data_IF_631959829168
#
_entry.id   IF_631959829168
#
_cell.length_a   1.000
_cell.length_b   1.000
_cell.length_c   1.000
_cell.angle_alpha   90.00
_cell.angle_beta   90.00
_cell.angle_gamma   90.00
#
_symmetry.space_group_name_H-M   'P 1'
#
loop_
_entity.id
_entity.type
_entity.pdbx_description
1 polymer ?
#
# COMPACT_ATOMS: atom_id res chain seq x y z
N UNK A 1 -3.78 -3.98 26.88
CA UNK A 1 -5.10 -3.16 27.59
C UNK A 1 -5.52 -3.10 26.37
N UNK A 2 -6.99 -3.35 25.97
CA UNK A 2 -7.55 -3.11 25.29
C UNK A 2 -7.63 -1.26 25.19
N UNK A 3 -7.21 -1.02 23.82
CA UNK A 3 -7.55 0.34 23.25
C UNK A 3 -9.26 0.65 22.45
N UNK A 4 -9.62 1.77 22.65
CA UNK A 4 -9.67 2.38 21.76
C UNK A 4 -9.13 3.25 20.42
N UNK A 5 -9.46 3.60 19.13
CA UNK A 5 -8.30 4.37 18.34
C UNK A 5 -9.56 5.15 17.31
N UNK A 6 -9.29 6.65 17.19
CA UNK A 6 -9.79 7.13 16.98
C UNK A 6 -9.08 7.98 15.80
N UNK A 7 -9.65 8.72 14.72
CA UNK A 7 -8.71 9.37 13.28
C UNK A 7 -9.39 10.45 12.83
N UNK A 8 -8.83 11.32 12.62
CA UNK A 8 -9.56 12.31 12.11
C UNK A 8 -9.25 13.42 11.56
N UNK A 9 -9.54 14.85 10.55
CA UNK A 9 -9.08 15.55 10.40
C UNK A 9 -8.86 16.86 11.36
N UNK A 10 -8.07 17.71 11.21
CA UNK A 10 -7.76 18.67 11.56
C UNK A 10 -7.02 20.15 10.99
N UNK A 11 -7.15 21.05 11.93
CA UNK A 11 -7.06 22.74 11.11
C UNK A 11 -6.10 23.02 11.98
N UNK A 12 -5.29 22.40 13.11
CA UNK A 12 -5.07 23.24 14.02
C UNK A 12 -4.30 22.07 14.68
N UNK A 13 -2.69 22.21 15.69
CA UNK A 13 -2.28 20.76 16.17
C UNK A 13 -2.94 20.61 17.40
N UNK A 14 -2.32 19.19 17.58
CA UNK A 14 -3.30 19.07 18.72
C UNK A 14 -2.18 17.98 19.97
N UNK A 15 -0.50 18.33 19.01
CA UNK A 15 0.41 17.64 19.92
C UNK A 15 0.62 18.41 21.08
N UNK A 16 0.50 17.87 22.48
CA UNK A 16 0.84 18.24 23.43
C UNK A 16 2.12 19.45 23.82
N UNK A 17 2.14 21.11 23.96
CA UNK A 17 2.55 22.09 24.23
C UNK A 17 2.67 22.51 22.51
N UNK A 18 2.16 22.16 21.27
CA UNK A 18 2.00 22.95 20.53
C UNK A 18 1.46 24.42 20.48
N UNK A 19 1.88 25.29 19.90
CA UNK A 19 1.38 26.91 19.78
C UNK A 19 -0.01 26.96 19.49
N UNK A 20 -1.02 27.14 19.78
CA UNK A 20 -2.10 27.15 18.95
C UNK A 20 -1.97 27.68 17.64
N UNK A 21 -2.02 27.03 16.57
CA UNK A 21 -2.31 27.72 15.03
C UNK A 21 -3.33 26.88 14.45
N UNK A 22 -3.78 28.20 13.72
CA UNK A 22 -4.78 27.62 12.90
C UNK A 22 -4.39 27.60 11.17
N UNK A 23 -4.37 26.05 10.78
CA UNK A 23 -4.61 26.10 9.36
C UNK A 23 -5.38 26.39 8.29
N UNK A 24 -4.94 26.89 7.40
CA UNK A 24 -5.63 26.77 6.22
C UNK A 24 -5.79 25.32 5.85
N UNK A 25 -4.99 24.71 5.35
CA UNK A 25 -5.33 23.14 5.44
C UNK A 25 -5.38 22.00 6.15
N UNK A 26 -5.93 21.22 5.56
CA UNK A 26 -6.44 20.06 6.97
C UNK A 26 -5.27 18.92 7.06
N UNK A 27 -5.28 18.79 8.14
CA UNK A 27 -3.62 17.47 8.59
C UNK A 27 -4.87 16.33 8.88
N UNK A 28 -4.57 15.25 9.44
CA UNK A 28 -5.08 13.91 9.86
C UNK A 28 -4.24 13.57 11.19
N UNK A 29 -5.26 13.34 12.04
CA UNK A 29 -4.54 12.48 13.61
C UNK A 29 -5.07 11.19 13.60
N UNK A 30 -4.43 10.56 14.08
CA UNK A 30 -4.86 8.92 14.58
C UNK A 30 -4.89 9.23 16.45
N UNK A 31 -5.18 8.81 17.21
CA UNK A 31 -4.51 8.39 18.62
C UNK A 31 -5.21 7.19 19.12
N UNK A 32 -4.81 6.75 20.49
CA UNK A 32 -5.72 5.64 21.28
C UNK A 32 -5.44 5.95 22.27
N UNK A 33 -6.70 5.44 22.74
CA UNK A 33 -7.07 5.70 24.42
C UNK A 33 -7.52 4.32 25.25
N UNK A 34 -6.95 4.72 26.32
CA UNK A 34 -7.50 3.53 27.06
C UNK A 34 -8.79 2.88 27.20
N UNK A 35 -9.28 1.69 26.71
CA UNK A 35 -10.67 1.70 26.74
C UNK A 35 -11.90 1.93 27.97
N UNK A 36 -11.27 1.65 29.54
CA UNK A 36 -11.82 1.57 30.26
C UNK A 36 -11.73 3.33 31.19
N UNK A 37 -10.62 4.34 30.64
CA UNK A 37 -10.95 5.10 30.92
C UNK A 37 -10.76 6.62 30.36
N UNK A 38 -10.19 6.11 29.20
CA UNK A 38 -10.84 7.19 27.92
C UNK A 38 -9.31 7.88 28.23
N UNK A 39 -8.09 7.75 28.89
CA UNK A 39 -7.28 8.53 28.71
C UNK A 39 -6.29 8.19 27.56
N UNK A 40 -5.76 8.97 27.27
CA UNK A 40 -5.31 9.27 25.83
C UNK A 40 -3.77 8.30 25.93
N UNK A 41 -3.42 7.73 25.41
CA UNK A 41 -2.32 6.67 25.39
C UNK A 41 -1.10 7.05 24.30
N UNK A 42 -1.80 7.57 23.00
CA UNK A 42 -0.55 8.44 22.14
C UNK A 42 -1.25 9.46 21.62
N UNK A 43 -0.67 10.07 20.47
CA UNK A 43 -1.54 10.48 19.37
C UNK A 43 -0.31 10.70 18.48
N UNK A 44 -0.56 10.43 17.21
CA UNK A 44 0.46 11.44 16.35
C UNK A 44 -0.53 11.90 15.02
N UNK A 45 -0.08 12.76 14.52
CA UNK A 45 -0.82 14.20 13.63
C UNK A 45 0.48 14.04 12.14
N UNK A 46 -0.42 13.50 11.50
CA UNK A 46 0.29 12.90 10.12
C UNK A 46 0.11 14.30 9.25
N UNK A 47 1.20 14.94 8.80
CA UNK A 47 1.88 16.12 8.14
C UNK A 47 2.47 16.74 9.24
N UNK A 48 3.58 17.86 8.27
CA UNK A 48 4.41 18.92 9.46
C UNK A 48 4.66 20.40 8.95
N UNK A 49 4.28 20.48 7.48
CA UNK A 49 4.35 21.93 6.58
C UNK A 49 2.57 22.07 6.39
N UNK A 50 2.25 23.15 6.74
CA UNK A 50 1.08 23.64 6.50
C UNK A 50 0.33 24.42 5.68
N UNK A 51 1.10 24.28 5.00
CA UNK A 51 0.49 25.24 3.75
C UNK A 51 0.46 24.25 2.17
N UNK A 52 1.34 23.22 2.35
CA UNK A 52 1.82 22.53 1.16
C UNK A 52 1.03 21.66 0.74
N UNK A 53 -0.18 20.82 1.85
CA UNK A 53 -0.86 19.79 1.83
C UNK A 53 -2.13 20.10 2.31
N UNK A 54 -2.58 19.16 1.81
CA UNK A 54 -4.07 18.74 2.54
C UNK A 54 -4.16 17.06 2.67
N UNK A 55 -4.27 16.61 4.05
CA UNK A 55 -4.69 15.33 4.10
C UNK A 55 -5.85 14.99 5.10
N UNK A 56 -6.75 14.09 4.92
CA UNK A 56 -7.97 13.60 4.99
C UNK A 56 -8.20 12.64 5.35
N UNK A 57 -7.76 11.35 6.43
CA UNK A 57 -7.65 10.10 6.96
C UNK A 57 -9.21 9.73 7.69
N UNK A 58 -10.09 8.87 7.06
CA UNK A 58 -11.53 8.89 7.47
C UNK A 58 -11.37 7.02 8.05
N UNK A 59 -11.38 6.49 7.07
CA UNK A 59 -11.04 5.11 7.43
C UNK A 59 -9.74 4.77 8.33
N UNK A 60 -10.66 3.60 9.49
CA UNK A 60 -9.41 2.98 9.98
C UNK A 60 -9.90 1.46 10.76
N UNK A 61 -8.97 0.63 10.03
CA UNK A 61 -9.01 -0.91 10.44
C UNK A 61 -7.69 -1.09 11.85
N UNK A 62 -8.16 -1.95 12.82
CA UNK A 62 -6.83 -2.23 13.53
C UNK A 62 -6.73 -3.60 13.58
N UNK A 63 -5.56 -4.78 13.75
CA UNK A 63 -5.32 -5.98 13.20
C UNK A 63 -4.58 -6.38 14.73
N UNK A 64 -4.70 -7.52 14.78
CA UNK A 64 -4.11 -8.63 15.92
C UNK A 64 -2.64 -8.35 16.17
N UNK A 65 -1.97 -8.20 15.19
CA UNK A 65 0.13 -8.25 15.38
C UNK A 65 0.08 -7.30 15.55
N UNK A 66 -0.87 -6.08 15.83
CA UNK A 66 -0.26 -4.68 16.47
C UNK A 66 -0.27 -3.87 15.67
N UNK A 67 -0.95 -3.43 14.82
CA UNK A 67 -1.27 -2.97 13.41
C UNK A 67 -2.50 -1.97 13.75
N UNK A 68 -2.51 -0.76 13.51
CA UNK A 68 -3.58 0.21 13.24
C UNK A 68 -2.92 0.98 11.84
N UNK A 69 -4.53 0.90 10.97
CA UNK A 69 -3.96 1.05 9.16
C UNK A 69 -5.14 2.61 9.95
N UNK A 70 -4.98 3.43 9.26
CA UNK A 70 -5.18 4.94 8.67
C UNK A 70 -5.69 5.09 7.12
N UNK A 71 -6.22 5.20 6.47
CA UNK A 71 -7.30 5.37 4.73
C UNK A 71 -7.68 6.83 4.67
N UNK A 72 -7.51 7.24 3.83
CA UNK A 72 -8.27 8.54 3.29
C UNK A 72 -7.36 8.81 1.78
N UNK A 73 -7.46 10.28 1.85
CA UNK A 73 -6.25 10.90 0.76
C UNK A 73 -5.43 12.00 1.05
N UNK A 74 -4.86 12.70 -0.18
CA UNK A 74 -3.98 13.34 0.14
C UNK A 74 -3.57 14.27 -1.07
N UNK A 75 -3.63 15.88 -0.51
CA UNK A 75 -3.43 16.66 -2.07
C UNK A 75 -2.52 17.24 -1.41
N UNK A 76 -1.35 17.75 -2.70
CA UNK A 76 0.00 18.72 -2.77
C UNK A 76 1.08 17.91 -2.14
N UNK A 77 1.95 18.42 -1.38
CA UNK A 77 3.26 18.36 -1.88
C UNK A 77 3.65 17.37 0.42
N UNK A 78 3.02 16.12 0.55
CA UNK A 78 3.41 15.44 1.51
C UNK A 78 4.58 15.31 1.75
N UNK A 79 5.55 15.21 3.01
CA UNK A 79 6.77 14.76 3.35
C UNK A 79 7.20 12.96 2.83
N UNK A 80 7.81 12.89 2.13
CA UNK A 80 8.54 11.69 1.49
C UNK A 80 7.22 10.64 0.33
N UNK A 81 6.53 11.63 -0.02
CA UNK A 81 5.56 11.24 -1.34
C UNK A 81 5.77 12.33 -2.30
N UNK A 82 5.09 12.14 -3.54
CA UNK A 82 5.29 12.61 -4.99
C UNK A 82 3.85 14.30 -4.85
N UNK A 83 4.88 15.39 -5.05
CA UNK A 83 3.03 16.22 -5.13
C UNK A 83 2.47 16.02 -6.16
N UNK A 84 0.82 16.08 -5.58
CA UNK A 84 0.04 15.96 -6.50
C UNK A 84 -1.29 17.42 -6.30
N UNK A 85 -1.52 17.66 -7.45
CA UNK A 85 -2.41 18.46 -7.70
C UNK A 85 -4.13 18.25 -8.00
N UNK A 86 -4.26 17.01 -7.42
CA UNK A 86 -5.62 16.49 -7.48
C UNK A 86 -5.24 15.25 -6.24
N UNK A 87 -6.37 14.83 -5.44
CA UNK A 87 -6.08 13.98 -4.79
C UNK A 87 -6.04 12.80 -4.90
N UNK A 88 -4.93 12.06 -4.64
CA UNK A 88 -4.50 10.85 -4.21
C UNK A 88 -4.88 9.96 -2.98
N UNK A 89 -4.91 8.52 -2.96
CA UNK A 89 -5.35 8.03 -2.16
C UNK A 89 -4.25 7.60 -1.10
N UNK A 90 -4.82 8.06 0.05
CA UNK A 90 -3.53 7.40 1.21
C UNK A 90 -4.04 6.56 2.37
N UNK A 91 -2.43 5.80 2.39
CA UNK A 91 -2.99 4.75 3.55
C UNK A 91 -1.62 5.09 4.28
N UNK A 92 -2.01 4.25 5.53
CA UNK A 92 -0.64 4.51 6.24
C UNK A 92 -0.92 3.06 7.77
N UNK A 93 0.66 2.79 7.89
CA UNK A 93 0.19 1.92 9.37
C UNK A 93 0.91 2.33 10.24
N UNK A 94 0.33 2.29 11.84
CA UNK A 94 1.22 2.40 13.39
C UNK A 94 1.16 1.08 13.68
N UNK A 95 2.03 1.50 14.73
CA UNK A 95 2.44 0.60 15.60
C UNK A 95 1.53 0.80 16.73
N UNK A 96 0.84 -0.22 17.07
CA UNK A 96 -0.39 0.16 17.77
C UNK A 96 0.12 -0.12 19.42
N UNK A 97 0.95 -0.23 19.81
CA UNK A 97 1.59 0.26 20.97
C UNK A 97 2.26 1.20 21.32
N UNK A 98 2.92 1.82 20.56
CA UNK A 98 4.19 3.21 20.16
C UNK A 98 4.01 4.21 19.61
N UNK A 99 2.50 4.20 18.92
CA UNK A 99 1.67 4.95 17.85
C UNK A 99 2.76 5.39 17.13
N UNK A 100 4.29 4.60 16.57
CA UNK A 100 4.75 5.09 15.50
C UNK A 100 4.73 4.96 14.26
N UNK A 101 4.50 5.50 13.52
CA UNK A 101 4.28 5.72 11.89
C UNK A 101 5.30 4.67 11.38
N UNK A 102 4.93 3.22 10.68
CA UNK A 102 5.36 2.27 10.30
C UNK A 102 5.66 2.17 8.71
N UNK A 103 4.78 2.63 7.96
CA UNK A 103 4.63 3.52 6.67
C UNK A 103 3.59 4.53 6.31
N UNK A 104 3.95 4.76 5.21
CA UNK A 104 2.83 5.49 4.33
C UNK A 104 2.71 5.42 2.84
N UNK A 105 1.52 4.78 2.57
CA UNK A 105 1.56 4.79 1.06
C UNK A 105 0.59 5.93 0.38
N UNK A 106 0.93 6.28 -0.61
CA UNK A 106 0.70 7.27 -1.50
C UNK A 106 -0.25 6.32 -3.11
N UNK A 107 -1.34 6.01 -3.52
CA UNK A 107 -2.06 5.15 -4.43
C UNK A 107 -2.91 5.63 -5.47
N UNK A 108 -2.72 6.00 -6.70
CA UNK A 108 -2.86 6.72 -7.28
C UNK A 108 -3.06 6.23 -8.86
N UNK A 109 -3.91 6.60 -9.89
CA UNK A 109 -4.80 6.48 -11.22
C UNK A 109 -3.38 6.99 -12.16
N UNK A 110 -3.36 6.13 -12.90
CA UNK A 110 -2.28 7.17 -13.99
C UNK A 110 -2.38 8.02 -14.99
N UNK A 111 -3.74 8.34 -14.32
CA UNK A 111 -4.36 9.68 -15.49
C UNK A 111 -4.45 10.80 -14.68
N UNK A 112 -3.91 10.58 -13.18
CA UNK A 112 -3.66 11.89 -12.40
C UNK A 112 -5.27 12.09 -11.77
N UNK A 113 -6.60 11.30 -12.00
CA UNK A 113 -7.38 11.24 -11.91
C UNK A 113 -7.67 11.31 -10.19
N UNK A 114 -9.00 11.70 -9.00
CA UNK A 114 -8.83 11.16 -7.84
C UNK A 114 -9.21 10.95 -7.20
N UNK A 115 -8.18 10.59 -6.67
CA UNK A 115 -8.42 8.54 -5.91
C UNK A 115 -8.94 8.98 -4.51
N UNK A 116 -9.38 8.37 -3.71
CA UNK A 116 -9.52 8.02 -1.93
C UNK A 116 -9.75 6.70 -1.45
N UNK A 117 -8.81 6.55 -0.51
CA UNK A 117 -9.40 5.35 0.21
C UNK A 117 -10.19 4.93 1.42
N UNK A 118 -11.23 4.46 1.12
CA UNK A 118 -12.60 4.76 2.17
C UNK A 118 -12.85 3.60 3.32
N UNK A 119 -12.53 2.77 3.12
CA UNK A 119 -13.18 1.55 3.87
C UNK A 119 -11.85 0.85 3.69
N UNK A 120 -11.20 -0.35 5.00
CA UNK A 120 -9.92 -1.07 5.11
C UNK A 120 -10.65 -2.32 6.04
N UNK A 121 -10.12 -3.43 6.00
CA UNK A 121 -9.98 -4.46 6.92
C UNK A 121 -9.11 -5.48 6.36
N UNK A 122 -8.32 -6.03 7.83
CA UNK A 122 -7.17 -6.96 7.68
C UNK A 122 -7.85 -7.79 7.81
N UNK A 123 -7.34 -9.28 6.49
CA UNK A 123 -7.93 -10.46 6.17
C UNK A 123 -6.84 -11.31 7.59
N UNK A 124 -7.55 -12.55 7.84
CA UNK A 124 -6.89 -13.48 8.51
C UNK A 124 -4.94 -13.81 8.33
N UNK A 125 -5.03 -13.73 7.08
CA UNK A 125 -3.74 -13.74 6.24
C UNK A 125 -2.83 -12.62 6.17
N UNK A 126 -3.41 -11.67 7.01
CA UNK A 126 -2.67 -10.46 7.57
C UNK A 126 -2.81 -8.87 6.29
N UNK A 127 -3.28 -9.59 5.01
CA UNK A 127 -3.68 -8.62 4.01
C UNK A 127 -3.88 -7.65 4.23
N UNK A 128 -4.08 -7.12 4.30
CA UNK A 128 -4.57 -5.04 3.84
C UNK A 128 -5.35 -4.95 2.97
N UNK A 129 -6.74 -5.10 2.92
CA UNK A 129 -8.11 -5.15 1.83
C UNK A 129 -8.40 -3.38 1.50
N UNK A 130 -8.32 -2.73 0.67
CA UNK A 130 -8.60 -1.43 0.93
C UNK A 130 -9.88 -1.52 -0.15
N UNK A 131 -10.88 -0.36 -0.20
CA UNK A 131 -11.56 -0.39 -0.69
C UNK A 131 -11.73 1.15 -1.00
N UNK A 132 -11.90 2.02 -2.42
CA UNK A 132 -12.11 3.58 -2.46
C UNK A 132 -12.85 3.94 -3.73
N UNK A 133 -12.68 5.25 -3.86
CA UNK A 133 -13.46 5.64 -5.22
C UNK A 133 -11.98 5.87 -6.16
N UNK A 134 -11.76 6.18 -7.43
CA UNK A 134 -11.27 6.48 -8.64
C UNK A 134 -12.07 7.60 -9.77
N UNK A 135 -11.38 8.41 -9.75
CA UNK A 135 -12.07 9.33 -10.97
C UNK A 135 -10.94 8.78 -12.11
N UNK A 136 -9.95 7.98 -12.59
CA UNK A 136 -9.13 7.83 -13.46
C UNK A 136 -9.10 6.36 -13.21
N UNK A 137 -7.50 5.66 -14.25
CA UNK A 137 -7.08 4.68 -14.19
C UNK A 137 -5.90 3.88 -13.68
N UNK A 138 -6.67 3.23 -12.64
CA UNK A 138 -6.46 3.03 -11.63
C UNK A 138 -5.28 1.75 -11.34
N UNK A 139 -5.50 0.53 -12.47
CA UNK A 139 -5.08 -0.75 -12.71
C UNK A 139 -4.94 -0.58 -14.47
N UNK A 140 -3.77 -1.23 -14.72
CA UNK A 140 -3.39 -1.40 -16.37
C UNK A 140 -4.36 -2.02 -17.49
N UNK A 141 -5.34 -2.77 -16.99
CA UNK A 141 -6.74 -3.36 -17.56
C UNK A 141 -8.10 -2.90 -17.71
N UNK A 142 -8.05 -1.16 -16.99
CA UNK A 142 -8.90 -0.88 -16.68
C UNK A 142 -9.57 0.24 -17.41
N UNK A 143 -9.92 0.73 -18.89
CA UNK A 143 -10.55 1.72 -19.22
C UNK A 143 -11.47 2.45 -18.56
N UNK A 144 -10.84 3.90 -18.17
CA UNK A 144 -11.87 4.68 -17.81
C UNK A 144 -13.24 5.13 -18.11
N UNK A 145 -14.31 4.86 -17.94
CA UNK A 145 -15.27 5.25 -19.09
C UNK A 145 -15.94 6.68 -18.48
N UNK A 146 -15.61 7.06 -17.80
CA UNK A 146 -15.68 8.75 -17.06
C UNK A 146 -16.72 8.20 -15.41
N UNK A 147 -16.90 9.46 -14.92
CA UNK A 147 -17.07 9.85 -13.60
C UNK A 147 -16.58 9.63 -12.46
N UNK A 148 -16.71 8.32 -11.93
CA UNK A 148 -16.08 7.68 -11.12
C UNK A 148 -15.94 6.19 -10.64
N UNK A 149 -15.16 5.26 -10.25
CA UNK A 149 -15.36 3.88 -10.33
C UNK A 149 -14.89 3.67 -8.70
N UNK A 150 -14.97 2.20 -8.81
CA UNK A 150 -14.44 2.00 -7.29
C UNK A 150 -13.55 0.56 -7.30
N UNK A 151 -12.69 1.08 -6.99
CA UNK A 151 -11.47 0.18 -6.64
C UNK A 151 -11.65 -0.29 -5.21
N UNK A 152 -10.75 -2.12 -5.29
CA UNK A 152 -10.38 -2.91 -4.34
C UNK A 152 -8.82 -2.99 -4.59
N UNK A 153 -8.09 -2.84 -3.36
CA UNK A 153 -6.24 -2.69 -3.61
C UNK A 153 -6.32 -4.34 -2.46
N UNK A 154 -5.32 -4.98 -2.82
CA UNK A 154 -4.78 -6.24 -1.28
C UNK A 154 -3.19 -5.50 -1.25
N UNK A 155 -3.17 -4.87 -0.11
CA UNK A 155 -1.84 -5.01 0.62
C UNK A 155 -1.21 -5.62 0.75
N UNK A 156 -0.32 -6.06 0.65
CA UNK A 156 0.91 -7.03 1.87
C UNK A 156 1.98 -6.67 2.26
N UNK A 157 2.74 -6.93 3.26
CA UNK A 157 3.64 -6.36 3.69
C UNK A 157 4.66 -7.95 3.33
N UNK A 158 5.68 -7.53 2.35
CA UNK A 158 6.71 -8.31 1.99
C UNK A 158 7.55 -8.93 3.37
N UNK A 159 7.34 -10.19 3.54
CA UNK A 159 8.13 -10.36 5.04
C UNK A 159 9.59 -10.36 4.66
N UNK A 160 10.30 -10.52 5.81
CA UNK A 160 12.01 -10.18 6.09
C UNK A 160 12.29 -11.35 6.10
N UNK A 161 11.33 -12.23 6.40
CA UNK A 161 11.92 -14.33 6.32
C UNK A 161 11.57 -14.16 4.82
N UNK A 162 13.42 -15.37 4.68
CA UNK A 162 13.67 -15.77 2.95
C UNK A 162 12.64 -16.49 2.80
N UNK A 163 12.26 -17.36 3.61
CA UNK A 163 11.38 -18.70 3.46
C UNK A 163 9.53 -18.22 2.83
N UNK A 164 9.36 -17.48 3.75
CA UNK A 164 7.61 -16.57 3.10
C UNK A 164 8.12 -15.77 2.24
N UNK A 165 9.18 -15.05 1.82
CA UNK A 165 9.48 -14.18 0.47
C UNK A 165 9.21 -14.87 -0.61
N UNK A 166 9.91 -16.06 -0.39
CA UNK A 166 9.79 -17.27 -1.73
C UNK A 166 8.48 -17.62 -1.84
N UNK A 167 7.69 -18.15 -0.90
CA UNK A 167 6.30 -18.54 -0.74
C UNK A 167 5.53 -17.13 -1.79
N UNK A 168 5.31 -15.90 -1.39
CA UNK A 168 4.62 -14.60 -1.52
C UNK A 168 5.61 -14.61 -3.29
N UNK A 169 6.37 -14.18 -3.38
CA UNK A 169 7.08 -14.53 -4.86
C UNK A 169 6.53 -15.38 -5.95
N UNK A 170 6.77 -16.62 -5.12
CA UNK A 170 6.00 -17.78 -6.20
C UNK A 170 4.72 -17.82 -6.46
N UNK A 171 3.53 -17.48 -5.58
CA UNK A 171 2.23 -17.37 -5.45
C UNK A 171 2.05 -15.64 -6.65
N UNK A 172 2.68 -14.72 -6.83
CA UNK A 172 2.79 -13.82 -7.57
C UNK A 172 2.89 -13.94 -8.75
N UNK A 173 4.02 -14.98 -9.18
CA UNK A 173 4.29 -15.66 -10.25
C UNK A 173 3.31 -16.69 -10.73
N UNK A 174 3.01 -16.99 -9.85
CA UNK A 174 1.84 -18.27 -10.49
C UNK A 174 0.23 -17.54 -10.87
N UNK A 175 0.07 -16.16 -10.33
CA UNK A 175 -0.92 -15.70 -10.67
C UNK A 175 -0.71 -14.45 -11.80
N UNK A 176 0.44 -14.42 -11.75
CA UNK A 176 0.69 -13.42 -13.29
C UNK A 176 0.51 -14.77 -14.71
N UNK A 177 1.07 -15.78 -14.44
CA UNK A 177 1.10 -16.67 -15.40
C UNK A 177 -0.15 -17.31 -15.44
N UNK A 178 -1.30 -17.44 -14.55
CA UNK A 178 -2.50 -17.72 -14.63
C UNK A 178 -3.25 -16.56 -15.47
N UNK A 179 -3.23 -15.15 -15.09
CA UNK A 179 -4.09 -14.52 -16.01
C UNK A 179 -3.22 -14.20 -17.68
N UNK A 180 -2.06 -14.79 -17.94
CA UNK A 180 -1.86 -14.82 -19.10
C UNK A 180 -2.13 -15.58 -19.85
N UNK A 181 -2.63 -17.04 -19.10
CA UNK A 181 -3.15 -18.68 -19.63
C UNK A 181 -4.15 -18.51 -19.96
N UNK A 182 -5.30 -17.62 -19.21
CA UNK A 182 -6.45 -16.91 -19.95
C UNK A 182 -7.06 -16.56 -21.19
N UNK A 183 -5.76 -15.82 -21.47
CA UNK A 183 -5.84 -14.89 -22.55
C UNK A 183 -5.97 -15.96 -23.55
N UNK A 184 -5.15 -16.59 -23.79
CA UNK A 184 -4.87 -17.95 -24.59
C UNK A 184 -6.17 -18.82 -24.97
N UNK A 185 -7.33 -18.59 -24.19
CA UNK A 185 -8.49 -19.87 -24.45
C UNK A 185 -9.29 -19.26 -25.13
N UNK A 186 -9.65 -18.25 -25.60
CA UNK A 186 -10.88 -17.93 -26.28
C UNK A 186 -10.49 -17.92 -27.62
N UNK A 187 -9.33 -17.97 -28.78
CA UNK A 187 -9.03 -18.36 -29.78
C UNK A 187 -8.71 -19.72 -30.22
N UNK A 188 -9.95 -20.66 -30.90
CA UNK A 188 -9.39 -21.72 -31.59
C UNK A 188 -9.44 -23.06 -31.22
N UNK A 189 -10.27 -23.41 -31.57
CA UNK A 189 -10.46 -25.25 -31.60
C UNK A 189 -9.30 -25.88 -31.74
N UNK A 190 -9.24 -27.20 -31.07
CA UNK A 190 -8.57 -28.09 -31.34
C UNK A 190 -7.09 -28.07 -31.71
N UNK A 191 -5.98 -28.42 -30.54
CA UNK A 191 -5.29 -29.45 -30.50
C UNK A 191 -4.09 -29.50 -28.92
N UNK A 192 -4.38 -30.69 -28.58
CA UNK A 192 -3.05 -31.27 -28.01
C UNK A 192 -2.10 -30.11 -26.86
N UNK A 193 -2.17 -30.29 -26.33
CA UNK A 193 -1.23 -30.41 -24.19
C UNK A 193 0.09 -30.52 -24.50
N UNK A 194 0.72 -29.47 -24.20
CA UNK A 194 1.86 -29.33 -23.61
C UNK A 194 2.17 -28.51 -22.63
N UNK A 195 2.35 -29.06 -21.33
CA UNK A 195 2.43 -28.02 -20.39
C UNK A 195 3.88 -27.01 -20.58
N UNK A 196 4.16 -26.01 -20.52
CA UNK A 196 5.26 -25.44 -20.87
C UNK A 196 6.41 -25.28 -19.78
N UNK A 197 7.28 -25.92 -19.58
CA UNK A 197 8.30 -25.49 -18.48
C UNK A 197 8.75 -24.36 -18.54
N UNK A 198 8.90 -24.15 -16.97
CA UNK A 198 9.24 -22.81 -16.95
C UNK A 198 10.91 -22.58 -17.07
N UNK A 199 11.32 -21.45 -17.79
CA UNK A 199 12.98 -21.47 -17.74
C UNK A 199 13.68 -20.21 -16.47
N UNK A 200 14.47 -20.62 -16.42
CA UNK A 200 15.70 -19.76 -15.55
C UNK A 200 15.43 -18.44 -15.96
N UNK A 201 15.24 -17.85 -17.49
CA UNK A 201 14.98 -16.67 -18.09
C UNK A 201 14.10 -15.68 -17.68
N UNK A 202 12.82 -16.88 -17.35
CA UNK A 202 11.61 -15.88 -16.87
C UNK A 202 11.66 -15.35 -16.03
N UNK A 203 12.33 -16.06 -15.04
CA UNK A 203 12.32 -15.64 -13.40
C UNK A 203 13.16 -14.69 -12.99
N UNK A 204 14.53 -14.34 -13.52
CA UNK A 204 15.43 -13.37 -13.71
C UNK A 204 14.82 -12.00 -14.18
N UNK A 205 14.13 -12.27 -14.96
CA UNK A 205 13.54 -11.07 -16.12
C UNK A 205 12.02 -10.65 -15.16
N UNK A 206 11.76 -11.51 -14.84
CA UNK A 206 10.42 -10.74 -13.72
C UNK A 206 10.83 -10.16 -12.35
N UNK A 207 12.12 -10.65 -11.56
CA UNK A 207 12.96 -10.05 -10.57
C UNK A 207 13.52 -8.63 -11.01
N UNK A 208 13.94 -8.81 -12.01
CA UNK A 208 14.72 -7.66 -12.60
C UNK A 208 13.68 -6.51 -12.73
N UNK A 209 12.36 -6.59 -13.27
CA UNK A 209 11.09 -5.36 -13.58
C UNK A 209 10.94 -5.04 -12.09
N UNK A 210 11.01 -6.05 -10.90
CA UNK A 210 10.16 -5.88 -9.98
C UNK A 210 11.52 -4.98 -8.47
N UNK A 211 12.68 -5.17 -8.88
CA UNK A 211 13.38 -4.58 -8.61
C UNK A 211 13.41 -3.20 -9.43
N UNK A 212 13.11 -2.74 -10.49
CA UNK A 212 13.33 -1.72 -11.29
C UNK A 212 12.25 -0.61 -10.66
N UNK A 213 11.13 -1.55 -10.74
CA UNK A 213 9.81 -0.69 -10.07
C UNK A 213 9.93 0.27 -8.24
N UNK A 214 10.49 -0.83 -7.96
CA UNK A 214 11.05 -0.28 -6.56
C UNK A 214 12.35 0.94 -6.33
N UNK A 215 13.11 0.67 -7.71
CA UNK A 215 14.51 1.98 -7.11
C UNK A 215 13.86 3.19 -7.54
N UNK A 216 12.61 3.23 -8.44
CA UNK A 216 12.41 4.73 -9.05
C UNK A 216 11.49 5.38 -8.01
N UNK A 217 10.97 4.60 -6.25
CA UNK A 217 10.87 5.56 -5.76
C UNK A 217 11.58 5.78 -3.76
N UNK A 218 12.56 5.22 -3.94
CA UNK A 218 13.46 5.41 -2.30
C UNK A 218 15.15 5.56 -3.10
N UNK A 219 15.55 6.15 -2.33
CA UNK A 219 16.87 6.30 -2.52
C UNK A 219 17.54 5.50 -1.37
N UNK A 220 18.83 4.15 -2.14
CA UNK A 220 19.72 3.03 -1.14
C UNK A 220 19.21 1.75 -1.05
N UNK A 221 18.92 1.37 -1.95
CA UNK A 221 18.50 0.13 -1.81
C UNK A 221 19.44 -0.86 -2.25
N UNK A 222 20.99 -0.36 -2.55
CA UNK A 222 22.00 -1.39 -3.13
C UNK A 222 22.35 -2.49 -2.23
N UNK A 223 22.06 -2.97 -1.12
CA UNK A 223 22.23 -4.27 0.05
C UNK A 223 21.03 -4.96 -0.69
N UNK A 224 19.39 -4.59 -0.56
CA UNK A 224 17.87 -5.87 -0.64
C UNK A 224 18.30 -6.05 -2.44
N UNK A 225 18.80 -5.14 -3.02
CA UNK A 225 18.63 -5.45 -4.60
C UNK A 225 19.82 -6.91 -4.88
N UNK A 226 20.77 -6.79 -4.41
CA UNK A 226 21.74 -7.90 -4.18
C UNK A 226 21.32 -8.84 -3.87
N UNK A 227 20.41 -8.96 -2.72
CA UNK A 227 19.71 -10.27 -1.92
C UNK A 227 18.69 -10.96 -2.98
N UNK A 228 17.87 -10.06 -3.22
CA UNK A 228 16.77 -10.43 -4.05
C UNK A 228 17.41 -10.97 -5.98
N UNK A 229 18.37 -10.46 -5.81
CA UNK A 229 19.03 -10.81 -7.51
C UNK A 229 19.83 -12.56 -7.23
N UNK A 230 20.22 -12.55 -6.33
CA UNK A 230 20.89 -14.07 -5.20
C UNK A 230 19.95 -15.20 -5.27
N UNK A 231 18.75 -14.65 -5.01
CA UNK A 231 17.33 -15.56 -4.42
C UNK A 231 17.10 -16.02 -5.93
N UNK A 232 16.95 -14.88 -6.79
CA UNK A 232 16.14 -15.41 -8.06
C UNK A 232 16.82 -16.81 -8.83
N UNK A 233 18.17 -16.08 -8.48
CA UNK A 233 19.25 -17.23 -9.12
C UNK A 233 19.28 -18.53 -8.34
N UNK A 234 19.11 -18.75 -7.38
CA UNK A 234 19.13 -19.67 -6.31
C UNK A 234 18.04 -20.47 -6.16
N UNK A 235 16.55 -20.20 -6.76
CA UNK A 235 15.41 -20.68 -6.89
C UNK A 235 15.08 -21.49 -8.40
N UNK A 236 16.03 -20.83 -9.44
CA UNK A 236 16.43 -21.44 -10.44
C UNK A 236 17.28 -22.59 -10.37
N UNK A 237 18.54 -22.47 -9.98
CA UNK A 237 18.90 -23.82 -10.06
C UNK A 237 18.34 -24.89 -9.05
N UNK A 238 17.43 -24.59 -8.32
CA UNK A 238 16.68 -25.83 -7.32
C UNK A 238 15.66 -26.32 -8.63
N UNK A 239 15.08 -26.00 -9.48
CA UNK A 239 14.56 -26.55 -10.88
C UNK A 239 15.23 -27.36 -11.92
N UNK A 240 16.28 -27.29 -11.59
CA UNK A 240 17.18 -27.97 -12.63
C UNK A 240 17.99 -29.66 -12.55
#
# INVERSE_FOLDING_TARGET
SCGVYATGPTYGDLKEGAVEAEYENSQSWVAKFQASTGEQLWLDQLGDDQDAFNVWMRGISVYNDGGVYIGGWTKGQLDGLEAVTTSDALIAKYNAYTGEQLWLEQLNSSDDGSDSAYNMTVGSDGSLYVAGITGGEMFETETYQGSTDIWIAQLREVPEDYDELTQVLKRYIDYKVSQSTETVLETSETTSTTSSSITTSSLLEVAAEVIASNSSSTGDISSDTTSVLSVAASVANEES
#
